data_IF_686420859023
#
_entry.id   IF_686420859023
#
_cell.length_a   1.000
_cell.length_b   1.000
_cell.length_c   1.000
_cell.angle_alpha   90.00
_cell.angle_beta   90.00
_cell.angle_gamma   90.00
#
_symmetry.space_group_name_H-M   'P 1'
#
loop_
_entity.id
_entity.type
_entity.pdbx_description
1 polymer ?
#
# COMPACT_ATOMS: atom_id res chain seq x y z
N UNK A 1 21.67 -1.86 -11.05
CA UNK A 1 20.95 -3.03 -11.05
C UNK A 1 20.17 -3.64 -9.32
N UNK A 2 19.89 -2.26 -8.89
CA UNK A 2 19.41 -2.63 -7.53
C UNK A 2 17.90 -2.24 -7.34
N UNK A 3 17.40 -1.87 -8.15
CA UNK A 3 15.83 -1.28 -8.02
C UNK A 3 15.03 -3.01 -7.34
N UNK A 4 15.10 -4.24 -8.20
CA UNK A 4 14.37 -5.46 -8.07
C UNK A 4 14.33 -5.56 -6.35
N UNK A 5 15.15 -5.24 -5.44
CA UNK A 5 15.33 -5.74 -4.25
C UNK A 5 14.19 -4.80 -3.34
N UNK A 6 13.58 -4.12 -3.69
CA UNK A 6 12.68 -3.43 -2.62
C UNK A 6 11.27 -3.60 -3.43
N UNK A 7 10.97 -3.81 -4.07
CA UNK A 7 9.36 -4.32 -4.87
C UNK A 7 9.04 -5.76 -4.08
N UNK A 8 9.94 -6.89 -4.05
CA UNK A 8 9.25 -7.97 -3.52
C UNK A 8 8.70 -7.76 -1.98
N UNK A 9 9.68 -7.22 -1.10
CA UNK A 9 9.31 -6.80 0.27
C UNK A 9 8.21 -6.51 0.10
N UNK A 10 8.27 -5.30 -0.42
CA UNK A 10 7.17 -4.27 -0.21
C UNK A 10 5.41 -5.08 -0.57
N UNK A 11 5.68 -5.38 -1.50
CA UNK A 11 4.49 -6.39 -2.34
C UNK A 11 3.99 -7.21 -1.23
N UNK A 12 4.44 -8.37 -0.46
CA UNK A 12 4.55 -9.14 0.43
C UNK A 12 4.00 -8.35 1.62
N UNK A 13 4.54 -7.46 2.16
CA UNK A 13 4.45 -6.88 3.57
C UNK A 13 2.69 -5.95 3.01
N UNK A 14 2.62 -5.45 2.01
CA UNK A 14 0.85 -4.78 1.61
C UNK A 14 0.38 -5.23 1.13
N UNK A 15 0.46 -6.92 0.76
CA UNK A 15 -0.48 -7.94 0.90
C UNK A 15 -0.97 -8.34 2.16
N UNK A 16 0.00 -8.41 2.66
CA UNK A 16 -0.30 -8.74 3.96
C UNK A 16 -1.11 -8.23 4.98
N UNK A 17 -0.56 -6.51 5.10
CA UNK A 17 -1.24 -5.73 5.16
C UNK A 17 -2.97 -5.75 5.29
N UNK A 18 -3.41 -5.75 3.53
CA UNK A 18 -4.31 -5.94 3.10
C UNK A 18 -5.33 -6.99 3.82
N UNK A 19 -4.48 -7.93 4.16
CA UNK A 19 -5.81 -8.75 4.83
C UNK A 19 -5.90 -8.82 5.92
N UNK A 20 -5.30 -8.15 6.67
CA UNK A 20 -5.38 -7.87 8.19
C UNK A 20 -6.07 -6.43 8.24
N UNK A 21 -6.24 -5.61 7.26
CA UNK A 21 -6.62 -4.34 7.32
C UNK A 21 -8.22 -4.65 6.82
N UNK A 22 -8.35 -5.69 6.03
CA UNK A 22 -10.08 -6.05 5.61
C UNK A 22 -10.57 -7.10 6.34
N UNK A 23 -10.10 -7.55 7.49
CA UNK A 23 -10.20 -8.35 8.42
C UNK A 23 -10.85 -7.08 9.82
N UNK A 24 -10.45 -6.11 9.99
CA UNK A 24 -10.83 -4.89 10.64
C UNK A 24 -11.68 -4.29 10.86
N UNK A 25 -11.66 -4.03 9.03
CA UNK A 25 -13.03 -2.83 8.79
C UNK A 25 -14.32 -3.66 8.43
N UNK A 26 -14.90 -2.71 8.90
CA UNK A 26 -16.58 -2.65 8.78
C UNK A 26 -16.60 -3.06 7.40
N UNK A 27 -17.81 -4.24 6.95
CA UNK A 27 -18.23 -4.68 5.79
C UNK A 27 -18.69 -3.61 4.94
N UNK A 28 -18.03 -3.50 3.68
CA UNK A 28 -18.71 -2.00 3.04
C UNK A 28 -17.70 -0.83 2.99
N UNK A 29 -16.69 -0.50 4.28
CA UNK A 29 -16.02 0.17 4.00
C UNK A 29 -14.87 0.27 2.91
N UNK A 30 -14.70 1.74 2.75
CA UNK A 30 -13.02 1.80 1.25
C UNK A 30 -12.06 1.46 2.50
N UNK A 31 -11.01 0.75 2.39
CA UNK A 31 -9.51 1.12 2.27
C UNK A 31 -8.50 1.68 1.33
N UNK A 32 -7.86 2.21 2.17
CA UNK A 32 -6.64 2.53 1.15
C UNK A 32 -5.59 3.29 2.36
N UNK A 33 -4.39 2.98 1.95
CA UNK A 33 -2.88 3.48 2.58
C UNK A 33 -1.85 3.17 1.44
N UNK A 34 -0.77 3.68 2.15
CA UNK A 34 0.71 3.28 1.49
C UNK A 34 1.56 2.58 2.78
N UNK A 35 1.44 0.90 2.20
CA UNK A 35 2.54 0.12 2.57
C UNK A 35 4.26 1.03 2.69
N UNK A 36 4.28 1.59 1.06
CA UNK A 36 5.83 2.23 1.39
C UNK A 36 6.00 3.06 2.67
N UNK A 37 5.29 4.14 2.45
CA UNK A 37 5.09 4.66 3.70
C UNK A 37 5.17 4.00 5.12
N UNK A 38 4.44 2.76 5.69
CA UNK A 38 4.12 1.96 7.13
C UNK A 38 6.00 1.63 6.93
N UNK A 39 6.03 1.33 5.98
CA UNK A 39 7.10 0.07 5.50
C UNK A 39 8.30 0.90 6.16
N UNK A 40 8.61 2.31 5.51
CA UNK A 40 9.77 3.14 6.10
C UNK A 40 9.80 3.69 7.68
N UNK A 41 8.34 3.54 7.91
CA UNK A 41 7.91 4.22 9.43
C UNK A 41 8.85 3.17 10.37
N UNK A 42 8.28 1.91 9.89
CA UNK A 42 8.48 0.81 10.47
C UNK A 42 10.26 0.23 10.87
N UNK A 43 10.78 0.63 9.67
CA UNK A 43 12.47 0.32 9.16
C UNK A 43 13.23 1.37 10.39
N UNK A 44 12.70 2.93 10.16
CA UNK A 44 13.30 3.49 10.98
C UNK A 44 12.74 3.44 12.52
N UNK A 45 11.73 2.92 13.21
CA UNK A 45 11.85 2.60 14.33
C UNK A 45 12.73 1.19 14.60
N UNK A 46 12.65 0.30 13.90
CA UNK A 46 13.14 -0.65 13.93
C UNK A 46 15.09 -0.75 13.73
N UNK A 47 15.57 0.31 13.05
CA UNK A 47 17.02 0.75 13.37
C UNK A 47 17.44 1.17 14.77
N UNK A 48 16.44 1.94 15.43
CA UNK A 48 16.72 2.13 16.81
C UNK A 48 15.96 0.98 17.63
N UNK A 49 15.59 -0.06 17.49
CA UNK A 49 15.34 -1.37 18.05
C UNK A 49 16.84 -2.47 18.30
N UNK A 50 15.93 -2.58 19.29
CA UNK A 50 17.65 -4.21 19.36
C UNK A 50 16.41 -5.13 20.00
N UNK A 51 17.40 -6.78 19.81
CA UNK A 51 17.21 -7.81 20.27
C UNK A 51 16.10 -8.06 19.57
N UNK A 52 15.16 -8.99 20.03
CA UNK A 52 13.53 -9.28 20.21
C UNK A 52 12.73 -8.08 19.06
N UNK A 53 12.46 -7.08 19.77
CA UNK A 53 12.04 -6.18 19.37
C UNK A 53 12.55 -5.78 18.02
N UNK A 54 13.51 -5.67 17.56
CA UNK A 54 13.91 -5.45 16.08
C UNK A 54 13.57 -6.73 14.85
N UNK A 55 13.82 -7.98 15.94
CA UNK A 55 13.66 -8.85 15.05
C UNK A 55 11.93 -9.28 14.53
N UNK A 56 11.34 -8.91 15.46
CA UNK A 56 10.05 -8.64 15.18
C UNK A 56 9.24 -7.27 14.03
N UNK A 57 9.89 -6.32 14.22
CA UNK A 57 9.81 -5.52 13.36
C UNK A 57 10.27 -5.92 12.04
N UNK A 58 11.53 -6.21 11.93
CA UNK A 58 12.09 -6.88 10.66
C UNK A 58 11.30 -7.92 10.25
N UNK A 59 10.55 -8.49 10.92
CA UNK A 59 9.99 -9.95 10.38
C UNK A 59 8.41 -9.42 9.52
N UNK A 60 7.78 -8.20 10.46
CA UNK A 60 6.86 -7.88 9.59
C UNK A 60 7.15 -7.29 8.44
N UNK A 61 8.03 -6.69 7.73
CA UNK A 61 8.49 -6.12 6.84
C UNK A 61 8.86 -6.95 5.86
N UNK A 62 8.38 -8.38 5.99
CA UNK A 62 8.69 -8.85 4.44
C UNK A 62 10.13 -9.21 4.14
N UNK A 63 11.39 -8.95 5.15
CA UNK A 63 12.52 -9.87 4.97
C UNK A 63 12.68 -11.36 4.58
N UNK A 64 11.09 -11.72 4.22
CA UNK A 64 11.39 -13.20 4.00
C UNK A 64 10.73 -13.63 2.20
N UNK A 65 12.44 -14.09 1.80
CA UNK A 65 12.21 -14.01 0.18
C UNK A 65 10.53 -15.09 -0.07
N UNK A 66 9.94 -14.08 -1.10
CA UNK A 66 8.92 -15.20 -2.37
C UNK A 66 8.74 -14.46 -3.05
N UNK A 67 8.95 -15.05 -4.28
CA UNK A 67 9.00 -14.37 -5.67
C UNK A 67 7.64 -14.50 -5.91
N UNK A 68 6.82 -13.33 -5.97
CA UNK A 68 5.61 -13.45 -7.14
C UNK A 68 5.93 -12.32 -8.15
N UNK A 69 5.80 -13.26 -9.14
CA UNK A 69 5.66 -13.28 -10.68
C UNK A 69 4.07 -13.02 -11.22
N UNK A 70 4.08 -11.41 -11.38
CA UNK A 70 2.91 -10.88 -11.94
C UNK A 70 3.14 -10.65 -13.18
N UNK A 71 2.47 -11.39 -14.13
CA UNK A 71 2.31 -11.63 -15.31
C UNK A 71 0.97 -10.20 -16.07
N UNK A 72 1.87 -9.18 -15.63
CA UNK A 72 0.62 -8.21 -16.30
C UNK A 72 0.97 -7.89 -17.98
N UNK A 73 -0.66 -8.05 -18.17
CA UNK A 73 0.10 -7.53 -19.89
C UNK A 73 -0.93 -6.36 -20.30
N UNK A 74 -0.37 -5.34 -21.13
CA UNK A 74 -1.39 -4.32 -21.16
C UNK A 74 -2.05 -4.58 -22.22
N UNK A 75 -3.36 -3.84 -22.16
CA UNK A 75 -4.17 -3.95 -23.54
C UNK A 75 -4.74 -2.84 -23.37
N UNK A 76 -5.34 -2.60 -25.18
CA UNK A 76 -5.93 -1.19 -24.88
C UNK A 76 -7.72 -1.53 -24.95
N UNK A 77 -8.01 -0.84 -24.15
CA UNK A 77 -9.71 -0.98 -23.50
C UNK A 77 -10.40 0.15 -23.50
N UNK A 78 -11.68 0.32 -23.68
CA UNK A 78 -12.74 2.19 -23.58
C UNK A 78 -12.99 1.39 -22.17
N UNK A 79 -12.30 2.03 -21.39
CA UNK A 79 -12.07 2.01 -19.95
C UNK A 79 -13.27 3.34 -19.43
N UNK A 80 -13.81 2.73 -18.29
CA UNK A 80 -14.86 4.11 -17.53
C UNK A 80 -14.66 3.99 -15.95
N UNK A 81 -14.12 5.02 -15.35
CA UNK A 81 -13.83 4.85 -14.01
C UNK A 81 -14.39 6.30 -13.47
N UNK A 82 -15.02 5.55 -11.93
CA UNK A 82 -15.80 6.64 -11.86
C UNK A 82 -14.63 7.87 -10.90
N UNK A 83 -14.75 9.23 -10.99
CA UNK A 83 -14.40 9.98 -10.12
C UNK A 83 -14.67 9.52 -8.52
N UNK A 84 -13.59 9.77 -7.84
CA UNK A 84 -13.51 9.59 -6.39
C UNK A 84 -12.78 10.47 -5.44
N UNK A 85 -12.91 10.35 -3.90
CA UNK A 85 -11.76 10.86 -3.35
C UNK A 85 -12.25 10.22 -2.39
N UNK A 86 -11.06 9.67 -1.42
CA UNK A 86 -10.91 8.43 -0.05
C UNK A 86 -10.05 9.50 0.47
N UNK A 87 -10.07 9.42 1.80
CA UNK A 87 -9.48 9.87 3.06
C UNK A 87 -9.57 8.38 3.76
N UNK A 88 -8.84 7.67 4.05
CA UNK A 88 -8.73 6.54 5.00
C UNK A 88 -7.67 6.62 6.27
N UNK A 89 -8.27 6.73 7.46
CA UNK A 89 -7.53 6.63 9.08
C UNK A 89 -7.30 5.18 9.45
N UNK A 90 -5.73 4.79 9.27
CA UNK A 90 -5.89 3.85 10.21
C UNK A 90 -5.24 3.80 11.82
N UNK A 91 -5.99 3.32 12.69
CA UNK A 91 -5.02 3.00 13.80
C UNK A 91 -4.38 1.48 13.31
N UNK A 92 -3.07 1.13 13.32
CA UNK A 92 -1.84 -0.05 12.88
C UNK A 92 -1.66 -1.06 14.62
N UNK A 93 -1.67 -0.68 15.35
CA UNK A 93 -1.23 -1.31 17.17
C UNK A 93 -1.72 -2.41 16.77
N UNK A 94 -3.17 -2.97 17.08
CA UNK A 94 -3.82 -4.27 16.57
C UNK A 94 -3.46 -4.95 15.60
N UNK A 95 -3.40 -4.34 14.51
CA UNK A 95 -2.91 -4.74 13.09
C UNK A 95 -1.52 -5.29 13.58
N UNK A 96 -0.54 -4.22 14.03
CA UNK A 96 1.29 -5.05 13.95
C UNK A 96 1.51 -5.81 15.13
N UNK A 97 0.11 -6.08 16.43
CA UNK A 97 0.71 -7.25 17.22
C UNK A 97 -0.12 -7.95 16.36
N UNK A 98 -0.92 -8.54 15.57
CA UNK A 98 -1.37 -9.57 14.98
C UNK A 98 -0.52 -9.78 13.86
N UNK A 99 0.33 -9.32 13.42
CA UNK A 99 1.77 -9.67 12.47
C UNK A 99 2.99 -9.92 13.55
N UNK A 100 2.70 -10.09 14.63
CA UNK A 100 3.94 -10.34 15.65
C UNK A 100 4.89 -9.92 15.92
N UNK A 101 4.62 -7.88 15.96
CA UNK A 101 5.32 -6.73 16.71
C UNK A 101 4.60 -6.71 18.20
N UNK A 102 4.90 -7.54 19.14
CA UNK A 102 4.19 -7.39 20.46
C UNK A 102 5.13 -6.60 21.12
N UNK A 103 6.67 -7.03 21.53
CA UNK A 103 7.15 -6.18 21.97
C UNK A 103 7.73 -4.88 21.76
N UNK A 104 7.35 -4.06 20.83
CA UNK A 104 7.54 -2.82 20.91
C UNK A 104 6.26 -2.10 21.33
N UNK A 105 4.76 -2.39 21.72
CA UNK A 105 4.21 -2.14 22.52
C UNK A 105 3.75 -2.61 23.55
N UNK A 106 5.15 -3.36 24.63
CA UNK A 106 4.94 -3.41 26.02
C UNK A 106 6.61 -3.17 26.34
N UNK A 107 6.05 -3.46 28.04
CA UNK A 107 7.65 -2.94 29.06
C UNK A 107 9.08 -4.49 28.64
N UNK A 108 8.79 -4.82 27.13
CA UNK A 108 9.68 -5.36 26.37
C UNK A 108 10.09 -4.73 25.77
N UNK A 109 9.60 -3.99 25.12
CA UNK A 109 10.81 -3.00 24.18
C UNK A 109 11.86 -2.31 24.50
N UNK A 110 12.68 -2.79 23.51
CA UNK A 110 14.05 -2.71 23.73
C UNK A 110 14.12 -1.15 22.68
N UNK A 111 14.12 -0.13 22.72
CA UNK A 111 14.79 1.05 21.89
C UNK A 111 16.28 1.62 22.36
N UNK A 112 17.21 0.89 23.39
CA UNK A 112 18.19 1.91 23.39
C UNK A 112 18.68 2.21 22.50
N UNK A 113 18.48 1.48 21.02
CA UNK A 113 19.25 2.31 19.91
C UNK A 113 18.98 3.79 19.66
N UNK A 114 18.05 4.26 20.32
CA UNK A 114 17.24 5.47 20.35
C UNK A 114 17.41 6.61 21.76
N UNK A 115 17.60 5.57 22.34
CA UNK A 115 17.96 6.30 24.11
C UNK A 115 18.62 5.39 25.08
N UNK A 116 19.30 5.50 25.55
CA UNK A 116 20.49 4.53 26.93
C UNK A 116 19.68 5.32 28.07
N UNK A 117 19.12 6.53 28.65
CA UNK A 117 19.01 6.87 29.53
C UNK A 117 17.18 6.68 30.07
N UNK A 118 16.30 6.36 28.83
CA UNK A 118 14.92 7.04 29.22
C UNK A 118 14.46 5.27 28.18
N UNK A 119 13.86 4.70 29.14
CA UNK A 119 13.16 3.17 28.23
C UNK A 119 11.97 3.83 27.66
N UNK A 120 11.55 3.56 26.51
CA UNK A 120 10.79 4.00 25.30
C UNK A 120 9.61 2.32 25.38
N UNK A 121 8.68 2.87 24.67
CA UNK A 121 7.86 2.14 24.26
C UNK A 121 6.91 2.88 22.90
N UNK A 122 6.51 1.77 21.94
CA UNK A 122 5.61 2.66 21.03
C UNK A 122 3.92 2.74 21.42
N UNK A 123 3.24 3.50 21.63
CA UNK A 123 2.11 3.49 22.59
C UNK A 123 1.17 3.76 21.38
N UNK A 124 1.64 4.87 19.92
CA UNK A 124 0.55 5.38 19.09
C UNK A 124 0.97 4.44 17.52
N UNK A 125 0.42 3.96 16.91
CA UNK A 125 0.53 4.04 15.11
C UNK A 125 -0.67 4.64 14.62
N UNK A 126 -0.67 5.75 14.05
CA UNK A 126 -1.61 5.84 13.18
C UNK A 126 -1.12 6.30 11.82
N UNK A 127 -1.50 5.92 10.63
CA UNK A 127 -1.49 6.03 9.28
C UNK A 127 -2.79 6.89 8.20
N UNK A 128 -2.35 7.87 7.98
CA UNK A 128 -3.39 8.37 6.89
C UNK A 128 -3.15 8.59 5.30
N UNK A 129 -4.10 7.93 4.91
CA UNK A 129 -3.90 8.18 3.52
C UNK A 129 -5.16 8.78 2.43
N UNK A 130 -4.85 9.41 1.71
CA UNK A 130 -6.09 10.48 0.84
C UNK A 130 -5.81 9.97 -0.28
N UNK A 131 -6.28 10.03 -1.48
CA UNK A 131 -6.33 9.60 -2.85
C UNK A 131 -7.86 10.50 -3.27
N UNK A 132 -7.48 11.03 -4.15
CA UNK A 132 -8.59 12.06 -5.15
C UNK A 132 -8.13 11.66 -6.97
N UNK A 133 -9.06 11.30 -7.80
CA UNK A 133 -9.05 11.08 -8.83
C UNK A 133 -10.03 11.79 -9.52
N UNK A 134 -9.86 12.40 -10.57
CA UNK A 134 -10.55 13.08 -11.50
C UNK A 134 -9.67 13.33 -12.57
N UNK A 135 -10.50 13.87 -13.57
CA UNK A 135 -10.28 14.09 -15.06
C UNK A 135 -8.82 15.06 -15.60
N UNK A 136 -8.80 15.97 -14.86
CA UNK A 136 -7.35 16.47 -14.93
C UNK A 136 -6.26 16.19 -14.98
N UNK A 137 -6.12 15.53 -16.38
CA UNK A 137 -4.90 14.61 -16.95
C UNK A 137 -4.26 14.51 -18.50
N UNK A 138 -5.48 15.54 -19.02
CA UNK A 138 -5.00 15.87 -20.62
C UNK A 138 -6.26 16.28 -21.21
N UNK A 139 -5.53 17.42 -21.28
CA UNK A 139 -6.40 18.44 -21.95
C UNK A 139 -5.96 18.42 -23.89
N UNK A 140 -6.93 18.03 -24.89
CA UNK A 140 -6.75 17.53 -25.60
C UNK A 140 -5.53 18.89 -26.74
N UNK A 141 -4.49 18.33 -27.24
CA UNK A 141 -3.82 19.09 -28.71
C UNK A 141 -4.13 18.14 -29.69
N UNK A 142 -4.71 18.65 -30.90
CA UNK A 142 -5.15 18.27 -31.84
C UNK A 142 -4.06 18.40 -32.89
N UNK A 143 -3.55 17.31 -33.74
CA UNK A 143 -2.67 18.22 -34.67
C UNK A 143 -3.23 16.31 -35.99
N UNK A 144 -3.46 17.42 -37.55
CA UNK A 144 -4.41 15.81 -38.24
C UNK A 144 -3.03 14.74 -38.18
N UNK A 145 -3.75 13.55 -37.70
CA UNK A 145 -2.78 12.19 -38.32
C UNK A 145 -3.66 11.19 -38.88
N UNK A 146 -3.09 10.29 -39.63
CA UNK A 146 -3.46 9.52 -40.34
C UNK A 146 -3.98 8.69 -39.47
N UNK A 147 -5.35 8.33 -39.19
CA UNK A 147 -5.84 7.14 -39.32
C UNK A 147 -6.21 5.95 -39.37
N UNK A 148 -5.38 5.01 -38.99
CA UNK A 148 -5.71 3.46 -38.80
C UNK A 148 -6.66 2.96 -38.28
N UNK A 149 -7.68 2.72 -38.72
CA UNK A 149 -9.12 1.52 -37.67
C UNK A 149 -8.78 0.86 -37.66
N UNK A 150 -8.65 0.48 -36.00
CA UNK A 150 -9.02 -1.02 -35.37
C UNK A 150 -9.70 -2.07 -36.02
N UNK A 151 -9.65 -3.32 -36.78
CA UNK A 151 -10.32 -4.00 -36.86
C UNK A 151 -11.57 -5.03 -36.54
N UNK A 152 -11.46 -4.90 -34.93
CA UNK A 152 -12.05 -4.60 -33.87
C UNK A 152 -12.32 -3.56 -32.88
N UNK A 153 -13.73 -3.74 -32.21
CA UNK A 153 -13.84 -2.78 -31.37
C UNK A 153 -13.15 -3.44 -29.75
N UNK A 154 -12.53 -2.10 -29.19
CA UNK A 154 -11.70 -2.00 -27.83
C UNK A 154 -13.05 -2.84 -26.80
N UNK A 155 -12.49 -3.72 -26.47
CA UNK A 155 -13.28 -4.55 -25.01
C UNK A 155 -13.55 -3.30 -24.08
N UNK A 156 -14.78 -3.17 -23.36
CA UNK A 156 -15.62 -2.22 -22.76
C UNK A 156 -15.06 -2.66 -21.82
N UNK A 157 -14.45 -2.26 -20.32
CA UNK A 157 -14.43 -2.22 -19.02
C UNK A 157 -15.16 -0.98 -17.92
N UNK A 158 -15.98 -1.42 -17.45
CA UNK A 158 -16.50 -0.50 -16.48
C UNK A 158 -16.22 -0.89 -14.68
N UNK A 159 -15.54 0.23 -14.58
CA UNK A 159 -15.52 -0.16 -12.94
C UNK A 159 -16.96 0.64 -12.03
N UNK A 160 -17.71 -0.21 -11.73
CA UNK A 160 -18.89 -0.09 -11.40
C UNK A 160 -19.79 -0.78 -10.29
N UNK A 161 -18.93 -1.25 -9.59
CA UNK A 161 -18.66 -2.41 -8.86
C UNK A 161 -17.42 -2.41 -7.78
N UNK A 162 -17.56 -3.12 -6.43
CA UNK A 162 -16.16 -3.10 -6.03
C UNK A 162 -14.93 -3.36 -6.65
N UNK A 163 -13.85 -2.37 -6.43
CA UNK A 163 -12.45 -2.73 -7.05
C UNK A 163 -10.91 -2.28 -6.44
N UNK A 164 -9.97 -3.03 -7.10
CA UNK A 164 -8.66 -2.46 -6.13
C UNK A 164 -8.29 -1.43 -6.64
N UNK A 165 -7.35 -0.96 -6.14
CA UNK A 165 -6.21 0.14 -7.03
C UNK A 165 -4.84 -0.57 -6.05
N UNK A 166 -4.09 0.00 -7.15
CA UNK A 166 -2.67 0.04 -6.67
C UNK A 166 -2.54 1.10 -7.69
N UNK A 167 -1.24 2.12 -6.99
CA UNK A 167 -0.51 3.13 -7.73
C UNK A 167 0.94 2.58 -7.37
N UNK A 168 1.59 2.15 -8.45
CA UNK A 168 2.95 1.28 -8.67
C UNK A 168 3.82 2.47 -8.86
N UNK A 169 5.05 2.34 -8.48
CA UNK A 169 6.36 2.89 -9.53
C UNK A 169 6.95 2.19 -9.89
N UNK A 170 6.32 2.91 -11.81
CA UNK A 170 7.10 1.90 -12.74
C UNK A 170 8.30 1.55 -12.68
N UNK A 171 9.86 2.61 -11.72
CA UNK A 171 10.64 2.37 -11.90
C UNK A 171 11.91 1.72 -11.38
N UNK A 172 10.62 1.29 -9.85
CA UNK A 172 10.98 0.49 -8.46
C UNK A 172 10.03 -0.53 -8.75
N UNK A 173 8.91 -0.78 -9.39
CA UNK A 173 8.23 -1.86 -9.38
C UNK A 173 7.10 -2.06 -7.95
N UNK A 174 7.92 -0.81 -6.77
CA UNK A 174 7.27 -0.31 -6.00
C UNK A 174 5.80 -0.53 -5.55
N UNK A 175 4.78 -0.96 -4.50
CA UNK A 175 3.54 -0.47 -4.28
C UNK A 175 3.52 0.82 -3.30
N UNK A 176 3.40 2.33 -4.39
CA UNK A 176 2.95 3.06 -3.39
C UNK A 176 1.95 3.63 -2.29
N UNK A 177 0.69 3.17 -3.33
CA UNK A 177 -0.79 3.01 -2.55
C UNK A 177 -1.38 1.57 -3.13
N UNK A 178 -2.14 1.27 -2.22
CA UNK A 178 -3.15 0.05 -2.14
C UNK A 178 -4.51 0.49 -1.76
N UNK A 179 -5.50 -0.25 -2.32
CA UNK A 179 -6.73 0.08 -1.70
C UNK A 179 -8.09 -0.39 -2.28
N UNK A 180 -8.96 -0.63 -1.48
CA UNK A 180 -10.47 -1.60 -1.85
C UNK A 180 -11.41 -0.70 -1.68
N UNK A 181 -12.24 -0.30 -2.84
CA UNK A 181 -12.72 0.33 -3.15
C UNK A 181 -14.28 0.34 -3.65
N UNK A 182 -15.29 -0.20 -2.12
CA UNK A 182 -16.27 -1.01 -2.05
C UNK A 182 -17.52 0.29 -2.37
N UNK A 183 -17.26 1.61 -1.64
CA UNK A 183 -18.14 2.85 -2.29
C UNK A 183 -17.23 4.07 -3.01
N UNK A 184 -17.57 4.65 -4.33
CA UNK A 184 -16.83 5.70 -4.72
C UNK A 184 -17.21 6.88 -4.47
N UNK A 185 -18.59 6.84 -3.81
CA UNK A 185 -19.03 8.23 -3.37
C UNK A 185 -19.26 8.41 -1.98
N UNK A 186 -18.71 7.19 -0.85
CA UNK A 186 -18.38 7.28 0.49
C UNK A 186 -16.87 8.18 1.07
N UNK A 187 -17.62 9.55 1.38
CA UNK A 187 -16.61 10.62 2.34
C UNK A 187 -16.50 10.34 3.40
#
# INVERSE_FOLDING_TARGET
TGSKDLSEPNAEFALTLYKKLDAHTAAGKNIFYSPISISAALSMVSSGARGDTRSQLMSTLGYRFQHWTQSFFKKVVDLSLPKFSISAEASLEQILEELGVTYAFSDFADFSGLSEDIKLVVSKVSHQAVLSVDETGTEAAAATTVELLPTSLPKSVKLNRPFLVFIVDSSTESILFMGKINNPTAL
#
